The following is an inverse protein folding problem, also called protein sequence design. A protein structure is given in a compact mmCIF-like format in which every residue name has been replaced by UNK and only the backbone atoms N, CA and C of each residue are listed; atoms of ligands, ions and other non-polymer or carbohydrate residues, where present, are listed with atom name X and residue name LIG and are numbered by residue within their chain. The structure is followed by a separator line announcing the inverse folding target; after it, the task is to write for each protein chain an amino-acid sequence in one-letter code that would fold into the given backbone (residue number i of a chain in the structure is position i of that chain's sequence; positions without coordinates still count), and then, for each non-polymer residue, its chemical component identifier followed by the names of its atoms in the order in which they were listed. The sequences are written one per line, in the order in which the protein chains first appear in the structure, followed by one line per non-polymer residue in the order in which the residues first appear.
data_IF_675330854938
#
_entry.id   IF_675330854938
#
_cell.length_a   1.000
_cell.length_b   1.000
_cell.length_c   1.000
_cell.angle_alpha   90.00
_cell.angle_beta   90.00
_cell.angle_gamma   90.00
#
_symmetry.space_group_name_H-M   'P 1'
#
loop_
_entity.id
_entity.type
_entity.pdbx_description
1 polymer ?
#
# COMPACT_ATOMS: atom_id res chain seq x y z
N UNK A 1 -39.33 -9.20 -16.97
CA UNK A 1 -38.42 -9.80 -16.48
C UNK A 1 -37.45 -7.96 -16.22
N UNK A 2 -37.81 -7.70 -14.93
CA UNK A 2 -36.72 -6.17 -15.01
C UNK A 2 -35.75 -6.15 -15.25
N UNK A 3 -35.22 -6.21 -16.80
CA UNK A 3 -33.37 -5.85 -17.32
C UNK A 3 -32.57 -5.13 -16.00
N UNK A 4 -31.61 -6.10 -15.11
CA UNK A 4 -30.92 -5.45 -13.93
C UNK A 4 -30.29 -4.55 -14.84
N UNK A 5 -30.34 -3.32 -14.05
CA UNK A 5 -29.62 -2.16 -14.71
C UNK A 5 -27.99 -2.03 -14.35
N UNK A 6 -27.07 -1.99 -15.26
CA UNK A 6 -26.00 -1.83 -14.95
C UNK A 6 -25.31 -0.34 -14.61
N UNK A 7 -25.13 0.39 -14.95
CA UNK A 7 -25.04 2.19 -14.73
C UNK A 7 -26.80 2.85 -15.12
N UNK A 8 -27.08 3.41 -13.55
CA UNK A 8 -28.19 4.12 -13.09
C UNK A 8 -28.15 5.69 -13.44
N UNK A 9 -29.08 6.70 -14.07
CA UNK A 9 -28.84 7.87 -14.36
C UNK A 9 -28.22 8.45 -13.32
N UNK A 10 -28.23 8.52 -11.85
CA UNK A 10 -27.54 9.02 -11.56
C UNK A 10 -25.35 8.87 -11.11
N UNK A 11 -25.44 7.48 -11.44
CA UNK A 11 -24.43 6.86 -11.90
C UNK A 11 -24.06 7.28 -12.61
N UNK A 12 -24.72 7.76 -14.17
CA UNK A 12 -24.05 7.90 -15.21
C UNK A 12 -23.52 9.38 -15.35
N UNK A 13 -24.93 10.23 -14.93
CA UNK A 13 -24.52 11.73 -14.57
C UNK A 13 -23.40 12.24 -13.45
N UNK A 14 -22.90 11.19 -12.94
CA UNK A 14 -21.31 11.57 -11.97
C UNK A 14 -20.35 11.33 -13.26
N UNK A 15 -20.16 9.64 -13.97
CA UNK A 15 -19.28 9.24 -14.64
C UNK A 15 -18.97 10.37 -15.80
N UNK A 16 -20.03 10.66 -16.28
CA UNK A 16 -20.19 11.54 -17.64
C UNK A 16 -18.83 12.59 -17.20
N UNK A 17 -18.81 13.03 -16.32
CA UNK A 17 -17.95 14.48 -15.74
C UNK A 17 -16.27 13.75 -15.14
N UNK A 18 -16.44 12.45 -15.27
CA UNK A 18 -15.12 11.63 -15.02
C UNK A 18 -13.79 12.06 -15.75
N UNK A 19 -12.68 12.74 -14.90
CA UNK A 19 -11.69 13.09 -15.67
C UNK A 19 -11.03 11.89 -16.39
N UNK A 20 -11.02 10.84 -15.59
CA UNK A 20 -10.41 9.61 -15.64
C UNK A 20 -11.18 8.58 -17.25
N UNK A 21 -12.20 9.20 -17.18
CA UNK A 21 -13.11 8.47 -18.60
C UNK A 21 -12.66 8.94 -19.74
N UNK A 22 -12.41 10.67 -19.19
CA UNK A 22 -12.57 11.59 -20.61
C UNK A 22 -11.12 11.70 -21.09
N UNK A 23 -9.86 11.38 -20.12
CA UNK A 23 -8.72 11.28 -20.77
C UNK A 23 -7.90 10.08 -20.99
N UNK A 24 -8.87 9.25 -20.75
CA UNK A 24 -7.93 7.58 -20.53
C UNK A 24 -8.93 7.25 -22.31
N UNK A 25 -7.91 7.02 -23.32
CA UNK A 25 -8.43 6.37 -24.42
C UNK A 25 -9.17 4.90 -24.73
N UNK A 26 -8.49 4.27 -23.97
CA UNK A 26 -9.27 2.67 -23.56
C UNK A 26 -10.37 2.67 -23.21
N UNK A 27 -11.38 3.77 -22.93
CA UNK A 27 -12.34 3.89 -22.19
C UNK A 27 -13.25 4.54 -22.95
N UNK A 28 -12.52 5.26 -23.48
CA UNK A 28 -13.94 6.12 -24.97
C UNK A 28 -15.16 5.05 -25.24
N UNK A 29 -14.91 3.68 -25.47
CA UNK A 29 -16.37 3.34 -25.62
C UNK A 29 -17.17 3.52 -24.80
N UNK A 30 -16.83 3.19 -23.16
CA UNK A 30 -17.99 3.43 -22.15
C UNK A 30 -18.38 4.99 -21.80
N UNK A 31 -17.21 5.86 -22.33
CA UNK A 31 -17.75 7.32 -22.65
C UNK A 31 -18.33 7.80 -23.26
N UNK A 32 -18.79 7.17 -24.88
CA UNK A 32 -19.49 6.83 -25.97
C UNK A 32 -20.67 6.62 -25.23
N UNK A 33 -20.86 5.20 -24.48
CA UNK A 33 -22.16 4.47 -23.86
C UNK A 33 -22.70 5.44 -22.79
N UNK A 34 -22.44 5.98 -21.60
CA UNK A 34 -22.53 7.10 -21.11
C UNK A 34 -23.37 8.29 -22.29
N UNK A 35 -22.37 9.08 -23.13
CA UNK A 35 -23.17 9.99 -23.25
C UNK A 35 -24.49 9.88 -24.00
N UNK A 36 -24.74 8.59 -24.81
CA UNK A 36 -25.85 8.49 -25.79
C UNK A 36 -26.74 7.83 -24.78
N UNK A 37 -26.44 7.12 -23.50
CA UNK A 37 -27.70 6.60 -22.95
C UNK A 37 -28.30 7.42 -21.36
N UNK A 38 -29.34 7.24 -21.12
CA UNK A 38 -29.73 7.97 -19.62
C UNK A 38 -29.58 6.82 -18.90
N UNK A 39 -29.77 5.80 -18.87
CA UNK A 39 -28.96 4.82 -18.12
C UNK A 39 -28.08 3.11 -18.90
N UNK A 40 -28.06 2.64 -18.02
CA UNK A 40 -27.53 1.38 -19.12
C UNK A 40 -28.02 0.27 -18.50
N UNK A 41 -28.82 -1.19 -19.03
CA UNK A 41 -28.60 -2.12 -18.53
C UNK A 41 -28.06 -3.49 -19.16
N UNK A 42 -28.12 -4.73 -18.89
CA UNK A 42 -27.42 -5.81 -19.64
C UNK A 42 -27.74 -5.88 -20.88
N UNK A 43 -29.47 -5.39 -21.43
CA UNK A 43 -29.35 -5.76 -22.77
C UNK A 43 -29.35 -4.29 -23.77
N UNK A 44 -28.80 -3.50 -23.03
CA UNK A 44 -28.14 -2.34 -24.32
C UNK A 44 -26.78 -2.37 -24.61
N UNK A 45 -25.89 -3.17 -24.10
CA UNK A 45 -24.59 -3.74 -24.46
C UNK A 45 -24.40 -5.45 -24.36
N UNK A 46 -22.93 -5.65 -24.97
CA UNK A 46 -22.91 -6.78 -25.19
C UNK A 46 -22.62 -7.44 -23.69
N UNK A 47 -22.44 -8.82 -23.82
CA UNK A 47 -21.84 -9.44 -22.51
C UNK A 47 -20.47 -9.14 -21.79
N UNK A 48 -19.40 -9.24 -22.67
CA UNK A 48 -18.49 -8.61 -22.36
C UNK A 48 -18.12 -7.13 -21.77
N UNK A 49 -18.70 -6.33 -22.83
CA UNK A 49 -18.91 -5.10 -22.17
C UNK A 49 -20.13 -4.74 -20.74
N UNK A 50 -20.81 -5.44 -20.37
CA UNK A 50 -22.23 -6.02 -19.39
C UNK A 50 -20.81 -6.54 -18.02
N UNK A 51 -20.00 -7.58 -18.37
CA UNK A 51 -19.08 -7.72 -17.63
C UNK A 51 -17.65 -6.73 -16.93
N UNK A 52 -17.49 -6.04 -17.63
CA UNK A 52 -16.31 -4.71 -17.50
C UNK A 52 -17.28 -3.72 -17.10
N UNK A 53 -18.36 -3.19 -17.27
CA UNK A 53 -18.69 -2.45 -16.73
C UNK A 53 -19.07 -2.92 -14.73
N UNK A 54 -19.89 -3.97 -14.60
CA UNK A 54 -20.03 -4.71 -13.47
C UNK A 54 -18.78 -4.72 -12.91
N UNK A 55 -18.18 -5.47 -13.47
CA UNK A 55 -16.06 -4.97 -12.79
C UNK A 55 -15.40 -4.11 -12.51
N UNK A 56 -15.62 -2.73 -13.11
CA UNK A 56 -14.89 -1.69 -13.22
C UNK A 56 -15.76 -0.41 -12.35
N UNK A 57 -17.22 -0.68 -12.60
CA UNK A 57 -18.39 1.05 -12.03
C UNK A 57 -17.71 1.11 -11.04
N UNK A 58 -17.68 0.43 -10.11
CA UNK A 58 -17.44 0.86 -8.60
C UNK A 58 -16.10 2.02 -8.14
N UNK A 59 -15.40 1.35 -9.15
CA UNK A 59 -13.59 2.01 -8.70
C UNK A 59 -14.13 3.81 -9.79
N UNK A 60 -14.44 3.52 -11.45
CA UNK A 60 -14.73 4.57 -11.50
C UNK A 60 -15.90 5.74 -10.86
N UNK A 61 -16.60 5.75 -10.25
CA UNK A 61 -17.86 6.19 -9.59
C UNK A 61 -16.57 6.68 -8.30
N UNK A 62 -15.97 5.78 -8.02
CA UNK A 62 -14.81 6.34 -6.72
C UNK A 62 -13.56 7.56 -6.65
N UNK A 63 -12.91 7.00 -7.97
CA UNK A 63 -12.16 7.69 -8.77
C UNK A 63 -13.21 9.39 -8.93
N UNK A 64 -14.06 8.98 -9.95
CA UNK A 64 -14.74 10.01 -10.26
C UNK A 64 -15.15 11.37 -8.67
N UNK A 65 -15.73 10.30 -8.17
CA UNK A 65 -15.90 11.23 -6.40
C UNK A 65 -14.88 11.84 -6.00
N UNK A 66 -13.27 11.35 -6.18
CA UNK A 66 -12.09 12.19 -5.44
C UNK A 66 -11.93 13.43 -6.30
N UNK A 67 -12.34 13.12 -7.76
CA UNK A 67 -12.17 14.76 -8.52
C UNK A 67 -13.21 16.00 -7.86
N UNK A 68 -14.33 15.48 -7.38
CA UNK A 68 -15.39 16.35 -7.01
C UNK A 68 -14.77 17.31 -5.80
N UNK A 69 -14.85 18.44 -5.27
CA UNK A 69 -14.65 18.84 -4.46
C UNK A 69 -15.61 19.84 -4.30
N UNK A 70 -15.94 20.30 -3.32
CA UNK A 70 -17.11 21.41 -3.19
C UNK A 70 -16.62 22.93 -3.12
N UNK A 71 -17.78 23.22 -3.76
CA UNK A 71 -16.86 24.69 -3.78
C UNK A 71 -17.25 25.54 -2.70
N UNK A 72 -16.04 26.19 -1.70
CA UNK A 72 -16.30 26.70 -0.47
C UNK A 72 -16.80 28.38 -1.00
N UNK A 73 -16.39 28.91 -2.21
CA UNK A 73 -16.71 30.10 -2.71
C UNK A 73 -17.99 30.45 -2.42
N UNK A 74 -18.80 29.64 -3.21
CA UNK A 74 -20.31 29.74 -2.87
C UNK A 74 -21.00 29.70 -1.97
N UNK A 75 -21.85 30.11 -1.47
CA UNK A 75 -22.89 30.01 -0.21
C UNK A 75 -23.74 28.93 -0.43
N UNK A 76 -24.34 27.79 0.04
CA UNK A 76 -25.38 26.71 -0.02
C UNK A 76 -26.73 27.77 -0.03
N UNK A 77 -27.14 27.45 -0.94
CA UNK A 77 -28.40 28.22 -2.12
C UNK A 77 -29.65 27.44 -0.86
N UNK A 78 -30.60 27.92 -0.11
CA UNK A 78 -31.65 27.56 0.39
C UNK A 78 -33.10 27.49 -0.40
N UNK A 79 -33.38 26.64 -0.96
CA UNK A 79 -34.49 26.63 -1.94
C UNK A 79 -35.85 27.07 -1.47
N UNK A 80 -36.19 28.05 -1.56
CA UNK A 80 -37.63 28.68 -1.37
C UNK A 80 -38.73 27.75 -1.53
N UNK A 81 -39.74 27.46 -1.12
CA UNK A 81 -40.86 27.00 -0.98
C UNK A 81 -41.84 27.16 -2.69
N UNK A 82 -41.78 26.52 -3.57
CA UNK A 82 -41.98 27.13 -5.08
C UNK A 82 -41.51 27.23 -6.14
N UNK A 83 -40.17 27.07 -5.71
CA UNK A 83 -38.61 27.04 -6.68
C UNK A 83 -38.32 25.90 -7.18
N UNK A 84 -38.73 25.43 -9.05
CA UNK A 84 -38.35 24.48 -9.16
C UNK A 84 -36.70 23.89 -9.31
N UNK A 85 -36.13 23.85 -8.34
CA UNK A 85 -34.64 23.55 -8.57
C UNK A 85 -34.37 21.94 -8.64
N UNK A 86 -33.87 21.53 -9.58
CA UNK A 86 -33.54 20.01 -9.33
C UNK A 86 -31.70 19.58 -9.33
N UNK A 87 -31.40 18.83 -8.28
CA UNK A 87 -30.06 18.03 -8.49
C UNK A 87 -29.44 17.77 -9.71
N UNK A 88 -28.16 18.26 -9.94
CA UNK A 88 -27.39 17.85 -11.33
C UNK A 88 -27.03 16.34 -10.97
N UNK A 89 -26.99 15.29 -9.80
CA UNK A 89 -26.57 14.01 -10.30
C UNK A 89 -27.83 13.35 -10.44
N UNK A 90 -28.98 13.21 -9.64
CA UNK A 90 -30.12 12.49 -9.82
C UNK A 90 -31.20 12.94 -10.04
N UNK A 91 -31.54 14.25 -10.70
CA UNK A 91 -32.90 14.89 -11.44
C UNK A 91 -33.97 14.92 -10.78
N UNK A 92 -33.29 14.86 -9.08
CA UNK A 92 -34.64 15.18 -8.23
C UNK A 92 -34.74 16.54 -7.81
N UNK A 93 -35.65 17.10 -7.60
CA UNK A 93 -36.08 18.42 -6.98
C UNK A 93 -35.90 18.20 -5.49
N UNK A 94 -35.30 19.45 -5.55
CA UNK A 94 -34.47 19.83 -4.06
C UNK A 94 -35.42 20.61 -3.25
N UNK A 95 -36.20 20.09 -1.90
CA UNK A 95 -36.63 20.55 -1.15
C UNK A 95 -36.32 20.95 0.07
N UNK A 96 -35.10 21.48 0.10
CA UNK A 96 -34.27 22.25 1.11
C UNK A 96 -33.10 23.68 0.79
N UNK A 97 -32.08 22.41 0.44
CA UNK A 97 -30.82 22.84 -0.02
C UNK A 97 -30.07 23.01 -0.71
N UNK A 98 -29.36 23.26 -1.93
CA UNK A 98 -28.42 23.28 -2.83
C UNK A 98 -26.74 23.60 -2.03
N UNK A 99 -26.46 22.52 -2.74
CA UNK A 99 -24.47 23.25 -2.81
C UNK A 99 -23.81 22.83 -4.34
N UNK A 100 -22.82 23.62 -3.49
CA UNK A 100 -22.06 23.39 -5.17
C UNK A 100 -20.66 22.67 -5.01
N UNK A 101 -20.53 21.64 -6.21
CA UNK A 101 -19.56 21.16 -6.32
C UNK A 101 -18.62 21.41 -7.49
N UNK A 102 -17.38 21.54 -7.45
CA UNK A 102 -16.53 21.65 -8.20
C UNK A 102 -15.95 20.26 -8.74
N UNK A 103 -15.76 20.40 -10.28
CA UNK A 103 -14.62 19.16 -10.72
C UNK A 103 -13.15 19.64 -10.80
N UNK A 104 -12.08 19.23 -11.52
CA UNK A 104 -11.48 19.19 -11.60
C UNK A 104 -11.05 20.30 -12.50
N UNK A 105 -11.85 20.32 -13.48
CA UNK A 105 -12.03 21.44 -14.73
C UNK A 105 -12.46 22.49 -14.50
N UNK A 106 -13.04 22.75 -13.04
CA UNK A 106 -13.61 24.19 -12.16
C UNK A 106 -14.40 23.80 -12.51
N UNK A 107 -15.64 23.27 -13.28
CA UNK A 107 -16.86 23.23 -13.76
C UNK A 107 -17.56 23.25 -12.34
N UNK A 108 -18.73 23.82 -12.37
CA UNK A 108 -19.70 24.18 -10.81
C UNK A 108 -20.98 23.41 -10.86
N UNK A 109 -21.37 22.13 -10.16
CA UNK A 109 -22.21 21.84 -10.21
C UNK A 109 -23.38 22.00 -8.82
N UNK A 110 -24.43 22.21 -9.32
CA UNK A 110 -25.81 22.23 -8.08
C UNK A 110 -25.94 20.97 -8.11
N UNK A 111 -25.99 20.74 -6.49
CA UNK A 111 -26.30 18.97 -6.11
C UNK A 111 -27.19 18.97 -5.08
N UNK A 112 -27.83 18.21 -4.27
CA UNK A 112 -28.69 18.03 -3.37
C UNK A 112 -27.63 17.56 -2.23
N UNK A 113 -28.18 17.61 -0.75
CA UNK A 113 -27.29 17.07 0.11
C UNK A 113 -27.23 15.71 0.10
N UNK A 114 -28.36 14.83 0.08
CA UNK A 114 -28.43 13.50 -0.06
C UNK A 114 -27.02 12.76 -1.25
N UNK A 115 -26.85 13.96 -2.42
CA UNK A 115 -25.67 13.67 -3.82
C UNK A 115 -24.63 13.97 -3.15
N UNK A 116 -24.32 15.16 -2.64
CA UNK A 116 -23.12 15.64 -2.01
C UNK A 116 -22.67 14.34 -1.19
N UNK A 117 -23.30 13.91 0.10
CA UNK A 117 -22.64 13.17 0.67
C UNK A 117 -21.95 11.87 0.60
N UNK A 118 -22.21 11.55 -1.31
CA UNK A 118 -21.96 10.12 -1.66
C UNK A 118 -20.37 10.90 -2.38
N UNK A 119 -20.10 12.07 -2.67
CA UNK A 119 -18.87 12.42 -3.03
C UNK A 119 -17.87 11.98 -1.70
N UNK A 120 -17.09 11.26 -1.67
CA UNK A 120 -16.01 10.64 -1.14
C UNK A 120 -15.04 11.58 -0.81
N UNK A 121 -15.31 12.70 0.08
CA UNK A 121 -14.56 13.90 0.93
C UNK A 121 -14.32 13.16 2.15
N UNK A 122 -13.37 13.47 2.79
CA UNK A 122 -12.46 13.36 4.29
C UNK A 122 -13.97 14.14 4.98
N UNK A 123 -13.98 15.60 4.65
CA UNK A 123 -14.73 16.09 5.28
C UNK A 123 -16.43 15.93 5.19
N UNK A 124 -16.81 14.89 4.40
CA UNK A 124 -17.96 14.64 4.35
C UNK A 124 -18.23 13.15 5.21
N UNK A 125 -16.85 12.65 5.65
CA UNK A 125 -17.32 11.30 6.75
C UNK A 125 -17.99 11.90 8.03
N UNK A 126 -18.59 12.87 8.38
CA UNK A 126 -19.38 13.63 9.04
C UNK A 126 -21.19 13.80 9.09
N UNK A 127 -21.33 12.55 9.54
CA UNK A 127 -22.93 13.17 9.63
C UNK A 127 -23.54 11.77 9.94
N UNK A 128 -24.17 11.22 11.29
CA UNK A 128 -25.15 10.76 12.13
C UNK A 128 -26.02 11.60 11.57
N UNK A 129 -27.26 11.45 11.58
CA UNK A 129 -28.05 11.82 11.50
C UNK A 129 -28.52 12.43 13.32
N UNK A 130 -28.48 13.94 13.53
CA UNK A 130 -28.72 14.32 14.79
C UNK A 130 -30.55 13.99 15.05
N UNK A 131 -31.17 14.78 14.26
CA UNK A 131 -32.75 14.60 14.12
C UNK A 131 -33.56 13.43 13.41
N UNK A 132 -34.22 13.09 13.96
CA UNK A 132 -34.83 11.73 13.65
C UNK A 132 -36.30 12.58 13.42
N UNK A 133 -37.24 13.27 13.20
CA UNK A 133 -38.18 14.10 12.23
C UNK A 133 -38.38 15.71 12.33
N UNK A 134 -39.39 16.02 11.58
CA UNK A 134 -39.25 17.56 11.33
C UNK A 134 -39.41 18.36 12.71
N UNK A 135 -39.64 17.85 13.84
CA UNK A 135 -39.89 18.65 15.37
C UNK A 135 -38.61 19.02 15.19
N UNK A 136 -37.83 17.77 15.28
CA UNK A 136 -36.20 17.92 15.89
C UNK A 136 -35.55 18.58 14.89
N UNK A 137 -35.79 18.66 13.71
CA UNK A 137 -35.13 19.22 12.58
C UNK A 137 -35.01 20.81 12.96
N UNK A 138 -35.90 21.56 13.20
CA UNK A 138 -36.75 22.95 13.39
C UNK A 138 -35.64 23.23 14.59
N UNK A 139 -35.72 22.75 15.56
CA UNK A 139 -34.92 23.09 16.60
C UNK A 139 -33.33 22.42 16.59
N UNK A 140 -32.57 21.73 15.84
CA UNK A 140 -31.72 21.58 15.51
C UNK A 140 -30.94 22.95 14.48
N UNK A 141 -31.85 23.24 13.58
CA UNK A 141 -31.51 24.53 12.87
C UNK A 141 -31.62 25.64 13.94
N UNK A 142 -32.37 25.83 14.85
CA UNK A 142 -32.37 26.75 15.95
C UNK A 142 -30.31 26.70 16.48
N UNK A 143 -30.31 25.44 16.90
CA UNK A 143 -29.00 25.53 17.55
C UNK A 143 -28.00 25.51 16.89
N UNK A 144 -27.95 25.44 15.45
CA UNK A 144 -27.18 25.59 14.35
C UNK A 144 -26.69 27.26 14.19
N UNK A 145 -27.99 27.95 14.55
CA UNK A 145 -28.34 29.59 13.91
C UNK A 145 -27.28 30.01 15.01
N UNK A 146 -27.43 29.78 16.52
CA UNK A 146 -26.99 29.83 17.64
C UNK A 146 -25.67 29.54 18.17
N UNK A 147 -24.97 28.25 18.18
CA UNK A 147 -24.10 27.84 18.38
C UNK A 147 -23.45 26.82 16.69
N UNK A 148 -22.99 27.23 15.74
CA UNK A 148 -22.64 26.64 14.51
C UNK A 148 -21.74 25.50 14.78
N UNK A 149 -20.52 26.28 15.38
CA UNK A 149 -19.44 25.25 15.91
C UNK A 149 -19.61 23.93 16.64
N UNK A 150 -20.45 24.27 18.07
CA UNK A 150 -20.82 23.20 19.01
C UNK A 150 -21.79 21.98 18.31
N UNK A 151 -22.42 22.51 17.05
CA UNK A 151 -22.88 21.11 16.39
C UNK A 151 -21.64 20.83 15.13
N UNK A 152 -20.84 21.45 14.82
CA UNK A 152 -20.13 20.69 14.31
C UNK A 152 -18.82 19.12 14.74
N UNK A 153 -19.14 19.87 16.29
CA UNK A 153 -18.24 19.02 16.98
C UNK A 153 -18.85 17.86 17.55
N UNK A 154 -20.16 18.02 17.60
CA UNK A 154 -21.54 16.99 17.56
C UNK A 154 -21.31 16.01 17.18
N UNK A 155 -21.24 16.50 15.48
CA UNK A 155 -21.04 15.58 14.63
C UNK A 155 -19.90 14.74 14.21
N UNK A 156 -18.80 15.03 15.29
CA UNK A 156 -17.46 14.00 14.84
C UNK A 156 -17.68 12.85 15.35
N UNK A 157 -17.69 11.56 14.21
CA UNK A 157 -17.51 10.50 15.01
C UNK A 157 -15.88 10.01 15.44
N UNK A 158 -15.34 8.37 15.78
CA UNK A 158 -14.45 7.96 16.62
C UNK A 158 -13.60 8.00 15.02
N UNK A 159 -14.09 8.10 13.61
CA UNK A 159 -12.91 8.35 12.52
C UNK A 159 -12.80 9.20 12.43
N UNK A 160 -13.94 10.55 11.98
CA UNK A 160 -13.67 11.84 11.72
C UNK A 160 -12.66 12.41 12.79
N UNK A 161 -12.52 11.67 13.93
CA UNK A 161 -11.87 12.29 15.11
C UNK A 161 -10.01 11.64 14.62
N UNK A 162 -10.10 10.66 14.39
CA UNK A 162 -8.70 9.40 14.10
C UNK A 162 -8.21 10.27 12.56
N UNK A 163 -8.96 10.50 11.70
CA UNK A 163 -8.80 11.05 10.24
C UNK A 163 -8.14 12.49 10.34
N UNK A 164 -8.53 12.96 11.49
CA UNK A 164 -8.16 15.30 11.71
C UNK A 164 -6.98 15.30 11.90
N UNK A 165 -6.13 14.20 12.11
CA UNK A 165 -4.82 14.41 12.50
C UNK A 165 -3.96 13.70 11.20
N UNK A 166 -2.39 14.45 11.04
CA UNK A 166 -1.64 13.97 10.25
C UNK A 166 -0.88 12.62 11.16
N UNK A 167 -0.74 12.68 12.09
CA UNK A 167 -0.16 11.46 13.02
C UNK A 167 -1.07 10.58 13.98
N UNK A 168 -1.06 9.46 13.60
CA UNK A 168 -1.94 8.59 14.89
C UNK A 168 -2.12 8.93 15.97
N UNK A 169 -3.41 9.56 16.88
CA UNK A 169 -3.68 9.85 18.46
C UNK A 169 -3.33 8.50 19.03
N UNK A 170 -2.33 8.66 20.25
CA UNK A 170 -2.72 7.90 21.24
C UNK A 170 -4.26 7.39 21.78
N UNK A 171 -3.99 6.29 22.40
CA UNK A 171 -5.26 6.08 23.10
C UNK A 171 -5.61 7.21 23.79
N UNK A 172 -4.95 7.59 25.03
CA UNK A 172 -5.45 8.86 25.87
C UNK A 172 -5.94 9.66 25.23
N UNK A 173 -5.51 10.25 23.68
CA UNK A 173 -5.35 11.42 23.07
C UNK A 173 -6.82 11.79 22.96
N UNK A 174 -7.09 10.43 22.22
CA UNK A 174 -7.95 9.82 20.99
C UNK A 174 -9.63 9.73 22.39
N UNK A 175 -9.26 9.33 23.50
CA UNK A 175 -10.53 9.09 24.35
C UNK A 175 -10.96 10.24 25.03
N UNK A 176 -9.84 10.99 25.08
CA UNK A 176 -10.45 12.86 25.57
C UNK A 176 -11.49 13.33 24.90
N UNK A 177 -10.59 13.20 23.23
CA UNK A 177 -11.32 14.29 22.66
C UNK A 177 -13.00 13.71 22.02
N UNK A 178 -13.05 12.03 22.04
CA UNK A 178 -14.24 11.51 21.78
C UNK A 178 -14.93 11.46 23.05
N UNK A 179 -14.22 12.07 24.37
CA UNK A 179 -15.19 12.15 25.55
C UNK A 179 -15.97 13.56 25.39
N UNK A 180 -14.88 14.67 25.00
CA UNK A 180 -15.40 16.22 25.03
C UNK A 180 -16.66 16.25 23.32
N UNK A 181 -16.51 15.37 22.50
CA UNK A 181 -17.99 15.04 21.63
C UNK A 181 -19.11 14.58 22.27
N UNK A 182 -18.33 13.67 22.77
CA UNK A 182 -19.72 13.23 23.34
C UNK A 182 -20.74 13.58 24.35
N UNK A 183 -20.01 14.30 25.24
CA UNK A 183 -20.54 15.46 25.82
C UNK A 183 -21.02 16.59 25.14
N UNK A 184 -20.77 17.08 23.85
CA UNK A 184 -21.43 18.18 22.82
C UNK A 184 -22.59 17.15 22.65
N UNK A 185 -22.52 16.26 21.88
CA UNK A 185 -23.46 15.97 21.18
C UNK A 185 -25.08 15.09 22.44
N UNK A 186 -24.45 15.08 23.62
CA UNK A 186 -25.89 14.60 24.67
C UNK A 186 -26.68 15.92 24.69
N UNK A 187 -25.90 16.69 24.88
CA UNK A 187 -26.27 18.16 25.27
C UNK A 187 -27.46 18.36 23.31
N UNK A 188 -26.84 18.53 22.14
CA UNK A 188 -27.51 18.77 21.40
C UNK A 188 -28.59 18.01 21.30
N UNK A 189 -28.44 16.02 21.58
CA UNK A 189 -29.14 15.31 21.64
C UNK A 189 -30.72 15.47 22.70
N UNK A 190 -30.55 15.87 23.67
CA UNK A 190 -31.18 16.70 24.84
C UNK A 190 -32.01 17.76 24.30
N UNK A 191 -31.76 19.00 23.61
CA UNK A 191 -32.39 19.99 23.24
C UNK A 191 -33.46 19.76 22.51
N UNK A 192 -32.92 18.80 20.92
CA UNK A 192 -33.40 18.40 19.90
C UNK A 192 -34.67 17.21 20.10
N UNK A 193 -34.54 17.07 21.10
CA UNK A 193 -35.32 16.29 21.55
C UNK A 193 -36.47 16.73 22.21
N UNK A 194 -36.20 18.09 23.07
CA UNK A 194 -37.05 18.47 23.96
C UNK A 194 -37.04 18.00 25.08
N UNK A 195 -36.40 17.29 25.70
CA UNK A 195 -36.07 16.48 26.82
C UNK A 195 -35.14 17.17 28.03
N UNK A 196 -34.55 18.99 27.35
CA UNK A 196 -33.76 19.59 28.25
C UNK A 196 -34.60 20.61 27.68
N UNK A 197 -33.70 21.96 28.53
CA UNK A 197 -33.57 23.30 28.26
C UNK A 197 -32.42 23.98 28.09
N UNK A 198 -31.20 23.71 28.80
CA UNK A 198 -30.18 24.10 29.03
C UNK A 198 -29.12 23.78 27.56
N UNK A 199 -28.50 25.06 26.87
CA UNK A 199 -27.29 25.19 26.05
C UNK A 199 -25.98 25.39 26.43
N UNK A 200 -26.09 26.22 27.97
CA UNK A 200 -25.27 26.43 29.24
C UNK A 200 -23.56 25.89 28.84
N UNK A 201 -23.59 24.51 28.65
CA UNK A 201 -22.07 23.81 28.68
C UNK A 201 -21.81 23.61 27.10
N UNK A 202 -22.49 23.78 26.17
CA UNK A 202 -22.09 23.90 24.42
C UNK A 202 -20.81 24.83 24.30
N UNK A 203 -20.64 25.94 24.69
CA UNK A 203 -19.21 27.15 24.35
C UNK A 203 -18.17 26.53 25.08
N UNK A 204 -18.61 25.65 26.23
CA UNK A 204 -17.72 25.17 27.61
C UNK A 204 -16.59 24.07 26.58
N UNK A 205 -17.51 22.93 26.21
CA UNK A 205 -16.88 21.93 25.34
C UNK A 205 -16.73 22.30 24.06
N UNK A 206 -17.34 23.25 23.61
CA UNK A 206 -16.37 23.37 21.99
C UNK A 206 -15.17 24.10 22.18
N UNK A 207 -15.24 24.99 22.87
CA UNK A 207 -14.06 25.88 23.42
C UNK A 207 -12.50 24.53 24.14
N UNK A 208 -13.14 23.79 24.64
CA UNK A 208 -12.46 22.74 25.46
C UNK A 208 -11.51 21.97 24.30
N UNK A 209 -12.62 21.04 23.17
CA UNK A 209 -12.08 20.66 21.98
C UNK A 209 -11.40 21.13 21.03
N UNK A 210 -11.28 22.78 20.64
CA UNK A 210 -10.65 23.30 19.84
C UNK A 210 -9.38 23.74 20.38
N UNK A 211 -9.26 23.94 21.68
CA UNK A 211 -8.28 24.05 22.52
C UNK A 211 -7.25 23.09 22.43
N UNK A 212 -8.08 21.63 22.86
CA UNK A 212 -7.01 20.30 22.64
C UNK A 212 -6.83 19.98 21.76
N UNK A 213 -7.78 20.11 20.42
CA UNK A 213 -7.23 19.55 19.26
C UNK A 213 -6.30 20.62 18.88
N UNK A 214 -6.12 21.96 19.00
CA UNK A 214 -5.16 22.77 18.73
C UNK A 214 -4.06 22.57 18.90
N UNK A 215 -3.80 22.55 20.27
CA UNK A 215 -2.69 21.65 20.89
C UNK A 215 -2.11 20.40 20.55
N UNK A 216 -3.25 19.47 19.72
CA UNK A 216 -2.26 18.44 19.72
C UNK A 216 -1.82 18.56 17.88
N UNK A 217 -2.81 19.56 17.06
CA UNK A 217 -1.76 19.28 15.58
C UNK A 217 -1.25 20.74 15.78
N UNK A 218 -0.45 21.38 16.70
CA UNK A 218 0.63 22.07 16.98
C UNK A 218 1.91 20.61 17.42
N UNK A 219 1.70 20.00 18.60
CA UNK A 219 1.90 18.71 18.68
C UNK A 219 2.66 17.81 17.64
N UNK A 220 1.83 17.47 16.67
CA UNK A 220 2.03 16.53 15.75
C UNK A 220 3.24 17.41 14.72
N UNK A 221 2.73 18.72 14.34
CA UNK A 221 3.87 19.29 13.28
C UNK A 221 5.04 19.41 13.85
N UNK A 222 5.34 19.55 15.26
CA UNK A 222 6.67 19.40 15.77
C UNK A 222 7.62 17.65 15.78
N UNK A 223 6.78 16.79 15.58
CA UNK A 223 6.65 15.54 15.64
C UNK A 223 6.89 15.26 14.26
N UNK A 224 6.53 15.64 13.09
CA UNK A 224 6.36 15.07 12.27
C UNK A 224 7.49 14.19 11.52
N UNK A 225 8.79 14.59 11.71
CA UNK A 225 9.66 14.02 11.32
C UNK A 225 10.61 12.84 12.36
N UNK A 226 9.20 12.95 13.49
CA UNK A 226 9.84 11.40 13.94
C UNK A 226 9.71 10.40 13.54
N UNK A 227 11.07 9.30 13.39
CA UNK A 227 10.72 8.41 12.75
C UNK A 227 9.64 7.08 13.78
N UNK A 228 9.38 7.51 14.65
CA UNK A 228 8.40 6.47 15.38
C UNK A 228 7.22 6.68 15.41
N UNK A 229 6.40 8.32 15.18
CA UNK A 229 5.23 8.66 15.02
C UNK A 229 4.59 7.82 13.66
N UNK A 230 3.19 7.78 13.60
CA UNK A 230 2.94 7.25 12.14
C UNK A 230 1.87 7.80 11.93
N UNK A 231 2.09 8.31 10.78
CA UNK A 231 1.21 8.66 9.69
C UNK A 231 0.23 8.42 9.62
N UNK A 232 -1.15 9.40 9.51
CA UNK A 232 -2.43 9.10 9.06
C UNK A 232 -2.67 8.35 7.44
N UNK A 233 -1.84 9.33 7.02
CA UNK A 233 -2.08 9.15 5.50
C UNK A 233 -1.83 7.65 5.09
N UNK A 234 -1.15 7.22 5.21
CA UNK A 234 -0.84 5.74 5.13
C UNK A 234 -1.87 4.82 5.41
N UNK A 235 -2.43 5.01 6.80
CA UNK A 235 -3.62 4.43 6.68
C UNK A 235 -4.91 4.56 5.72
N UNK A 236 -4.81 5.86 5.80
CA UNK A 236 -5.89 6.76 4.30
C UNK A 236 -5.65 5.66 3.32
N UNK A 237 -4.66 6.27 2.76
CA UNK A 237 -3.92 5.39 1.48
C UNK A 237 -4.88 3.57 1.73
N UNK A 238 -4.18 3.19 2.47
CA UNK A 238 -4.32 1.25 2.81
C UNK A 238 -5.98 1.24 2.91
N UNK A 239 -6.53 2.09 3.09
CA UNK A 239 -8.21 1.93 3.21
C UNK A 239 -8.70 2.19 1.98
N UNK A 240 -8.39 3.47 1.22
CA UNK A 240 -8.21 3.38 -0.09
C UNK A 240 -7.73 2.31 -1.16
N UNK A 241 -6.94 1.67 -0.77
CA UNK A 241 -6.34 0.85 -1.83
C UNK A 241 -7.03 -0.64 -1.28
N UNK A 242 -7.83 -0.65 -0.30
CA UNK A 242 -9.27 -1.56 -0.23
C UNK A 242 -8.68 -2.43 0.94
N UNK A 243 -7.57 -1.85 1.76
CA UNK A 243 -7.18 -2.87 3.05
C UNK A 243 -7.84 -2.40 4.32
N UNK A 244 -8.70 -2.24 3.96
CA UNK A 244 -9.61 -1.12 5.34
C UNK A 244 -8.97 -1.92 6.54
N UNK A 245 -9.58 -2.95 7.06
CA UNK A 245 -9.40 -4.12 8.21
C UNK A 245 -8.04 -4.34 8.52
N UNK A 246 -7.44 -4.34 7.72
CA UNK A 246 -5.71 -4.02 8.17
C UNK A 246 -5.10 -2.75 8.69
N UNK A 247 -5.80 -1.63 7.73
CA UNK A 247 -5.38 -0.04 8.54
C UNK A 247 -6.29 -0.17 10.25
N UNK A 248 -7.33 -1.00 9.76
CA UNK A 248 -7.84 -0.65 11.44
C UNK A 248 -7.21 -0.87 12.70
N UNK A 249 -6.73 -2.35 12.19
CA UNK A 249 -5.91 -3.01 13.04
C UNK A 249 -4.27 -2.31 13.32
N UNK A 250 -4.20 -1.57 12.38
CA UNK A 250 -2.62 -1.34 12.95
C UNK A 250 -2.47 0.07 13.29
N UNK A 251 -3.83 0.96 13.17
CA UNK A 251 -4.36 2.27 14.02
C UNK A 251 -4.44 1.80 15.37
N UNK A 252 -5.23 0.42 15.96
CA UNK A 252 -5.52 0.62 17.19
C UNK A 252 -4.37 -0.03 17.68
N UNK A 253 -3.17 -0.69 17.16
CA UNK A 253 -1.78 -1.25 18.00
C UNK A 253 -1.45 0.17 17.91
N UNK A 254 -1.42 0.93 17.03
CA UNK A 254 -0.13 2.25 17.31
C UNK A 254 -0.68 2.92 18.25
N UNK A 255 -2.50 3.30 18.31
CA UNK A 255 -2.85 4.45 19.53
C UNK A 255 -2.53 3.35 20.61
N UNK A 256 -2.58 2.22 20.97
CA UNK A 256 -2.11 1.87 22.09
C UNK A 256 -0.85 1.70 22.62
N UNK A 257 -0.17 1.78 21.24
CA UNK A 257 1.71 2.55 21.94
C UNK A 257 2.01 4.04 21.29
N UNK A 258 0.92 4.68 21.96
CA UNK A 258 1.02 5.90 22.24
C UNK A 258 1.38 6.91 20.88
N UNK A 259 0.99 6.38 19.96
CA UNK A 259 1.00 6.46 18.56
C UNK A 259 2.10 6.10 17.91
N UNK A 260 3.12 5.37 18.36
CA UNK A 260 4.42 4.63 18.13
C UNK A 260 4.08 3.38 17.08
N UNK A 261 4.95 3.49 16.30
CA UNK A 261 4.65 2.43 15.23
C UNK A 261 6.21 1.84 15.99
N UNK A 262 5.87 0.23 16.40
CA UNK A 262 6.89 -0.49 17.08
C UNK A 262 7.26 -1.54 15.88
N UNK A 263 8.37 -1.94 16.22
CA UNK A 263 9.03 -2.98 14.81
C UNK A 263 8.12 -4.03 14.58
N UNK A 264 7.67 -4.96 15.62
CA UNK A 264 6.82 -6.06 15.25
C UNK A 264 5.27 -5.91 14.57
N UNK A 265 4.56 -4.42 14.28
CA UNK A 265 4.07 -3.52 13.66
C UNK A 265 4.37 -3.56 12.05
N UNK A 266 5.22 -2.73 12.22
CA UNK A 266 6.25 -2.26 11.13
C UNK A 266 6.66 -3.36 10.35
N UNK A 267 7.22 -4.08 10.43
CA UNK A 267 7.56 -6.01 9.80
C UNK A 267 6.60 -6.41 8.71
N UNK A 268 5.13 -6.04 9.20
CA UNK A 268 4.15 -6.77 8.66
C UNK A 268 3.54 -5.91 7.64
N UNK A 269 3.66 -4.64 8.09
CA UNK A 269 3.17 -3.62 6.73
C UNK A 269 4.06 -3.45 5.63
N UNK A 270 3.44 -4.22 4.23
CA UNK A 270 3.98 -4.47 2.91
C UNK A 270 3.47 -3.23 2.05
N UNK A 271 2.84 -2.12 2.43
CA UNK A 271 2.28 -1.05 1.94
C UNK A 271 3.43 -0.27 1.42
N UNK A 272 3.71 0.09 0.08
CA UNK A 272 4.46 0.85 -0.48
C UNK A 272 5.21 2.42 -0.36
N UNK A 273 4.14 3.40 0.46
CA UNK A 273 3.91 4.10 0.71
C UNK A 273 4.64 4.22 2.03
N UNK A 274 4.27 3.14 2.97
CA UNK A 274 4.64 3.15 4.24
C UNK A 274 6.21 2.72 4.12
N UNK A 275 6.82 1.93 3.22
CA UNK A 275 7.82 1.32 2.92
C UNK A 275 8.87 2.28 2.96
N UNK A 276 8.49 3.36 1.73
CA UNK A 276 9.15 4.37 1.18
C UNK A 276 8.76 5.45 2.79
N UNK A 277 7.87 5.61 2.76
CA UNK A 277 8.03 6.09 4.68
C UNK A 277 9.49 5.45 5.70
N UNK A 278 9.25 4.41 5.60
CA UNK A 278 10.72 4.11 6.44
C UNK A 278 11.73 4.12 5.66
N UNK A 279 12.16 4.07 4.80
CA UNK A 279 13.07 4.24 3.77
C UNK A 279 14.13 5.66 4.04
N UNK A 280 13.14 6.53 4.01
CA UNK A 280 13.33 7.99 3.81
C UNK A 280 14.09 8.40 4.88
N UNK A 281 13.66 7.81 6.05
CA UNK A 281 14.33 7.55 7.65
C UNK A 281 15.41 6.91 7.95
N UNK A 282 15.96 5.73 7.33
CA UNK A 282 16.59 4.97 6.84
C UNK A 282 17.64 5.51 6.30
N UNK A 283 17.62 6.03 5.18
CA UNK A 283 18.52 6.57 4.24
C UNK A 283 19.31 8.02 5.55
N UNK A 284 18.98 7.90 6.35
CA UNK A 284 19.83 9.45 7.41
C UNK A 284 20.92 8.76 8.13
N UNK A 285 20.83 7.24 7.86
CA UNK A 285 22.05 6.12 8.79
C UNK A 285 22.63 5.86 7.75
N UNK A 286 24.03 5.61 8.12
CA UNK A 286 25.25 5.56 7.50
C UNK A 286 25.01 3.87 7.00
N UNK A 287 25.30 3.94 5.51
CA UNK A 287 24.97 2.61 5.21
C UNK A 287 23.74 1.99 4.03
N UNK A 288 23.28 2.68 4.26
CA UNK A 288 21.24 2.56 3.95
C UNK A 288 21.74 3.31 2.63
N UNK A 289 22.25 4.93 2.57
CA UNK A 289 22.63 5.27 0.95
C UNK A 289 23.25 4.74 0.44
N UNK A 290 24.46 4.42 1.02
CA UNK A 290 25.90 3.56 0.04
C UNK A 290 25.46 1.75 -0.44
N UNK A 291 24.29 1.47 0.56
CA UNK A 291 23.38 0.41 -0.37
C UNK A 291 22.48 0.70 -1.66
N UNK A 292 22.56 2.01 -1.59
CA UNK A 292 21.25 2.44 -3.00
C UNK A 292 19.71 1.39 -2.98
N UNK A 293 19.64 1.49 -1.45
CA UNK A 293 18.40 0.80 -1.34
C UNK A 293 17.27 1.92 -1.67
N UNK A 294 15.73 1.27 -2.50
CA UNK A 294 14.70 1.11 -2.88
C UNK A 294 13.75 0.50 -2.52
N UNK A 295 12.39 0.89 -2.54
CA UNK A 295 11.32 0.56 -2.66
C UNK A 295 10.86 -0.19 -3.96
N UNK A 296 10.17 -1.20 -4.24
CA UNK A 296 9.82 -1.93 -5.31
C UNK A 296 8.62 -2.19 -4.93
N UNK A 297 7.78 -2.46 -6.15
CA UNK A 297 6.04 -2.54 -6.25
C UNK A 297 5.28 -3.44 -5.43
N UNK A 298 6.60 -4.75 -4.98
CA UNK A 298 5.56 -5.55 -4.49
C UNK A 298 5.85 -5.73 -2.87
N UNK A 299 6.09 -4.79 -2.17
CA UNK A 299 6.57 -4.23 -1.13
C UNK A 299 7.45 -5.06 -0.46
N UNK A 300 8.54 -5.31 -1.16
CA UNK A 300 9.85 -5.68 -0.87
C UNK A 300 11.16 -4.21 -0.96
N UNK A 301 12.27 -4.49 -0.48
CA UNK A 301 13.27 -3.33 -0.85
C UNK A 301 14.19 -4.37 -2.06
N UNK A 302 14.47 -3.17 -2.94
CA UNK A 302 16.12 -3.23 -3.99
C UNK A 302 16.93 -2.92 -3.38
N UNK A 303 18.07 -3.37 -3.00
CA UNK A 303 19.65 -3.26 -2.53
C UNK A 303 20.37 -3.28 -3.48
N UNK A 304 21.44 -2.42 -3.44
CA UNK A 304 22.95 -2.64 -4.59
C UNK A 304 23.94 -2.81 -3.54
N UNK A 305 24.63 -4.22 -3.35
CA UNK A 305 25.84 -4.65 -2.73
C UNK A 305 27.18 -3.94 -3.67
N UNK A 306 28.20 -3.72 -3.36
CA UNK A 306 29.22 -3.52 -3.15
C UNK A 306 30.37 -4.14 -3.24
N UNK A 307 31.18 -4.67 -4.02
CA UNK A 307 32.45 -5.81 -3.43
C UNK A 307 33.50 -5.21 -4.17
N UNK A 308 34.47 -4.78 -4.27
CA UNK A 308 35.72 -4.40 -5.09
C UNK A 308 34.90 -3.19 -5.48
N UNK A 309 35.55 -3.18 -6.77
CA UNK A 309 34.69 -2.48 -8.47
C UNK A 309 33.27 -2.96 -8.67
N UNK A 310 32.51 -3.85 -8.33
CA UNK A 310 31.66 -4.77 -8.68
C UNK A 310 30.38 -4.07 -7.67
N UNK A 311 29.18 -4.29 -8.20
CA UNK A 311 27.88 -3.78 -8.04
C UNK A 311 26.98 -4.92 -7.94
N UNK A 312 26.71 -5.56 -7.39
CA UNK A 312 25.38 -6.84 -7.08
C UNK A 312 23.71 -6.26 -6.54
N UNK A 313 23.04 -6.51 -7.06
CA UNK A 313 21.43 -6.08 -7.19
C UNK A 313 20.37 -7.52 -6.45
N UNK A 314 19.97 -6.79 -5.54
CA UNK A 314 19.11 -7.90 -4.76
C UNK A 314 18.06 -7.40 -4.35
N UNK A 315 16.99 -8.25 -4.41
CA UNK A 315 15.82 -8.08 -3.53
C UNK A 315 15.81 -8.60 -2.52
N UNK A 316 15.30 -7.80 -1.47
CA UNK A 316 15.57 -7.84 -0.02
C UNK A 316 13.94 -7.69 0.80
N UNK A 317 12.90 -8.67 1.38
CA UNK A 317 11.97 -8.94 1.98
C UNK A 317 12.01 -8.06 2.74
N UNK A 318 11.03 -7.15 2.94
CA UNK A 318 10.73 -5.86 3.99
C UNK A 318 10.29 -5.89 5.24
N UNK A 319 10.07 -7.10 5.56
CA UNK A 319 10.12 -7.57 7.26
C UNK A 319 11.40 -7.96 7.52
N UNK A 320 12.45 -8.37 6.95
CA UNK A 320 13.92 -8.72 7.32
C UNK A 320 14.32 -7.65 7.36
N UNK A 321 14.42 -6.55 6.16
CA UNK A 321 14.71 -5.10 5.90
C UNK A 321 14.98 -4.22 7.09
N UNK A 322 13.35 -4.27 7.92
CA UNK A 322 12.99 -3.41 8.43
C UNK A 322 12.99 -3.93 9.90
N UNK A 323 13.33 -5.38 10.29
CA UNK A 323 13.85 -5.92 11.50
C UNK A 323 14.96 -5.82 11.76
N UNK A 324 16.11 -5.92 10.58
CA UNK A 324 17.51 -5.91 10.85
C UNK A 324 17.82 -4.10 10.84
N UNK A 325 17.00 -3.35 10.70
CA UNK A 325 16.90 -1.56 10.66
C UNK A 325 16.35 -1.51 11.97
N UNK A 326 15.86 -2.60 13.20
CA UNK A 326 15.60 -1.92 13.74
C UNK A 326 14.47 -1.27 14.05
N UNK A 327 13.54 -0.85 13.42
CA UNK A 327 13.11 0.18 13.12
C UNK A 327 11.86 0.70 14.25
N UNK A 328 11.32 1.25 14.97
CA UNK A 328 11.89 2.80 14.42
C UNK A 328 12.64 3.01 14.84
N UNK A 329 13.51 2.52 15.87
CA UNK A 329 15.16 2.75 16.36
C UNK A 329 16.13 2.59 15.27
N UNK A 330 16.07 3.29 13.97
CA UNK A 330 17.01 2.56 13.52
C UNK A 330 18.40 2.22 13.21
N UNK A 331 19.23 1.33 13.15
CA UNK A 331 20.47 1.10 12.93
C UNK A 331 20.84 1.03 12.05
N UNK A 332 22.68 1.76 12.13
CA UNK A 332 23.23 1.66 10.77
C UNK A 332 23.13 0.38 10.02
N UNK A 333 23.50 0.51 8.25
CA UNK A 333 23.55 -0.56 8.05
C UNK A 333 25.30 -1.06 7.73
N UNK A 334 25.79 -1.40 8.50
CA UNK A 334 27.10 -1.76 8.95
C UNK A 334 27.16 -3.39 8.24
N UNK A 335 28.48 -3.42 7.29
CA UNK A 335 29.07 -4.56 6.97
C UNK A 335 28.11 -6.06 7.88
N UNK A 336 28.49 -6.18 9.24
CA UNK A 336 28.37 -7.51 9.94
C UNK A 336 26.73 -7.19 9.71
N UNK A 337 26.07 -6.45 9.85
CA UNK A 337 24.59 -6.30 9.70
C UNK A 337 24.26 -6.76 8.36
N UNK A 338 24.88 -6.57 7.12
CA UNK A 338 24.55 -7.14 5.62
C UNK A 338 23.79 -8.61 5.77
N UNK A 339 24.82 -9.27 6.88
CA UNK A 339 24.93 -10.62 6.85
C UNK A 339 23.57 -11.37 7.63
N UNK A 340 23.13 -10.32 8.28
CA UNK A 340 21.58 -11.17 9.00
C UNK A 340 20.61 -10.91 7.70
N UNK A 341 20.80 -10.00 6.37
CA UNK A 341 19.48 -9.70 5.61
C UNK A 341 20.03 -11.19 4.26
N UNK A 342 20.86 -12.25 4.52
CA UNK A 342 21.38 -13.11 3.71
C UNK A 342 19.88 -14.07 3.39
N UNK A 343 19.29 -14.42 4.39
CA UNK A 343 18.02 -15.43 4.41
C UNK A 343 16.66 -14.78 3.69
N UNK A 344 17.01 -13.38 3.18
CA UNK A 344 16.02 -12.60 2.90
C UNK A 344 16.83 -11.97 1.17
N UNK A 345 17.77 -12.42 0.61
CA UNK A 345 18.86 -11.66 -0.15
C UNK A 345 18.28 -12.21 -1.29
N UNK A 346 17.57 -12.05 -2.39
CA UNK A 346 17.29 -12.97 -4.10
C UNK A 346 17.83 -12.09 -4.83
N UNK A 347 19.08 -12.53 -5.30
CA UNK A 347 19.93 -11.80 -6.30
C UNK A 347 18.78 -11.94 -8.00
N UNK A 348 18.92 -10.80 -8.31
CA UNK A 348 18.33 -10.52 -9.60
C UNK A 348 18.57 -11.60 -10.77
N UNK A 349 17.90 -11.50 -11.65
CA UNK A 349 18.56 -12.46 -13.17
C UNK A 349 19.72 -12.37 -13.25
N UNK A 350 20.00 -10.83 -13.73
CA UNK A 350 21.77 -10.41 -14.65
C UNK A 350 22.34 -10.63 -13.15
N UNK A 351 22.18 -10.33 -11.54
CA UNK A 351 22.92 -10.21 -10.74
C UNK A 351 23.35 -11.67 -10.53
N UNK A 352 22.62 -13.04 -10.93
CA UNK A 352 22.64 -14.23 -10.85
C UNK A 352 23.92 -14.43 -11.81
N UNK A 353 23.39 -14.25 -13.17
CA UNK A 353 24.54 -14.67 -14.25
C UNK A 353 26.10 -13.99 -14.07
N UNK A 354 26.34 -12.79 -12.98
CA UNK A 354 27.31 -12.43 -13.10
C UNK A 354 27.96 -13.08 -12.11
N UNK A 355 27.15 -13.03 -10.71
CA UNK A 355 27.87 -14.17 -9.66
C UNK A 355 28.40 -15.56 -10.20
N UNK A 356 27.71 -16.04 -10.79
CA UNK A 356 28.59 -17.48 -11.49
C UNK A 356 29.82 -17.03 -12.09
N UNK A 357 29.61 -16.23 -13.21
CA UNK A 357 30.76 -15.63 -13.78
C UNK A 357 31.74 -14.90 -12.78
N UNK A 358 31.92 -14.28 -11.99
CA UNK A 358 32.53 -13.80 -10.98
C UNK A 358 33.16 -14.91 -10.59
N UNK A 359 32.39 -16.10 -9.93
CA UNK A 359 32.88 -16.73 -9.03
C UNK A 359 34.09 -17.81 -10.22
N UNK A 360 33.83 -18.49 -11.17
CA UNK A 360 34.40 -19.18 -12.67
C UNK A 360 35.44 -18.24 -12.60
N UNK A 361 35.49 -16.65 -12.55
CA UNK A 361 36.33 -16.25 -12.55
C UNK A 361 37.80 -16.36 -11.33
N UNK A 362 37.34 -16.40 -10.52
CA UNK A 362 37.82 -16.62 -9.38
C UNK A 362 38.42 -17.82 -9.05
N UNK A 363 38.16 -19.21 -9.56
CA UNK A 363 38.80 -20.18 -9.83
C UNK A 363 39.76 -20.10 -11.00
N UNK A 364 39.33 -19.88 -12.11
CA UNK A 364 40.58 -19.58 -13.07
C UNK A 364 41.72 -18.66 -12.81
N UNK A 365 41.41 -17.59 -12.14
CA UNK A 365 42.34 -16.64 -11.46
C UNK A 365 43.55 -17.51 -10.37
N UNK A 366 42.62 -18.95 -9.74
CA UNK A 366 43.56 -19.42 -8.66
C UNK A 366 44.19 -20.61 -9.52
N UNK A 367 44.18 -20.80 -11.18
CA UNK A 367 44.30 -22.07 -11.99
C UNK A 367 43.38 -22.90 -11.82
N UNK A 368 42.55 -23.42 -11.15
CA UNK A 368 41.65 -24.17 -11.34
C UNK A 368 40.91 -24.28 -12.40
N UNK A 369 40.93 -25.79 -13.01
CA UNK A 369 40.59 -25.77 -14.38
C UNK A 369 39.22 -26.40 -14.35
N UNK A 370 37.75 -26.07 -15.03
CA UNK A 370 36.98 -26.50 -15.24
C UNK A 370 36.43 -27.87 -16.10
N UNK A 371 35.55 -28.82 -15.85
CA UNK A 371 34.88 -29.92 -16.62
C UNK A 371 34.01 -29.39 -17.11
N UNK A 372 33.60 -29.84 -18.25
CA UNK A 372 32.03 -30.02 -18.81
C UNK A 372 31.57 -31.49 -19.52
N UNK A 373 30.92 -31.70 -18.41
CA UNK A 373 30.12 -33.15 -18.39
C UNK A 373 29.13 -33.17 -20.15
N UNK A 374 29.43 -34.44 -20.74
CA UNK A 374 29.19 -34.51 -21.72
C UNK A 374 27.18 -34.91 -21.55
N UNK A 375 26.51 -33.49 -21.70
CA UNK A 375 24.88 -34.08 -20.79
C UNK A 375 24.33 -34.62 -22.17
N UNK A 376 24.75 -34.94 -23.50
CA UNK A 376 23.67 -34.78 -24.71
C UNK A 376 23.02 -36.25 -24.16
N UNK A 377 21.47 -36.13 -24.78
CA UNK A 377 20.38 -37.43 -25.07
C UNK A 377 20.02 -37.91 -23.49
N UNK A 378 20.04 -36.92 -22.65
CA UNK A 378 19.52 -36.51 -21.07
C UNK A 378 17.77 -36.26 -21.64
N UNK A 379 16.92 -36.50 -20.39
CA UNK A 379 16.03 -36.09 -20.70
C UNK A 379 16.34 -34.29 -19.85
N UNK A 380 14.98 -33.36 -20.00
CA UNK A 380 15.13 -32.36 -19.18
C UNK A 380 15.30 -32.43 -17.82
N UNK A 381 14.59 -33.40 -17.10
CA UNK A 381 15.21 -33.77 -15.35
C UNK A 381 16.49 -33.75 -15.02
N UNK A 382 16.74 -34.94 -15.75
CA UNK A 382 18.37 -35.30 -15.68
C UNK A 382 19.28 -34.04 -16.32
N UNK A 383 19.22 -33.39 -17.54
CA UNK A 383 19.94 -32.10 -17.62
C UNK A 383 20.23 -31.63 -17.03
N UNK A 384 18.40 -30.71 -16.06
CA UNK A 384 18.95 -29.96 -14.76
C UNK A 384 19.57 -30.64 -14.14
N UNK A 385 19.54 -31.77 -13.12
CA UNK A 385 20.01 -32.49 -11.94
C UNK A 385 21.63 -31.99 -12.50
N UNK A 386 22.13 -32.54 -13.22
CA UNK A 386 23.58 -32.19 -13.91
C UNK A 386 24.48 -30.55 -14.25
N UNK A 387 23.33 -30.21 -15.17
CA UNK A 387 23.57 -28.30 -15.47
C UNK A 387 24.00 -27.47 -14.17
N UNK A 388 22.46 -28.02 -13.27
CA UNK A 388 22.62 -27.10 -12.38
C UNK A 388 24.09 -27.50 -11.26
N UNK A 389 25.07 -27.74 -11.73
CA UNK A 389 26.75 -27.69 -10.90
C UNK A 389 27.61 -27.15 -11.92
N UNK A 390 28.75 -26.89 -11.38
CA UNK A 390 29.57 -26.53 -11.61
C UNK A 390 30.90 -27.55 -11.05
N UNK A 391 31.98 -28.06 -11.99
CA UNK A 391 32.67 -29.07 -11.75
C UNK A 391 34.30 -28.58 -11.96
N UNK A 392 34.99 -28.97 -11.35
CA UNK A 392 36.48 -28.05 -10.75
C UNK A 392 37.07 -29.44 -10.42
N UNK A 393 38.49 -29.51 -11.58
CA UNK A 393 39.37 -30.38 -10.79
C UNK A 393 40.38 -29.67 -9.71
N UNK A 394 40.06 -30.87 -8.81
CA UNK A 394 41.31 -30.57 -7.69
C UNK A 394 42.78 -30.66 -7.89
N UNK A 395 43.64 -30.50 -7.11
CA UNK A 395 44.71 -30.80 -7.41
C UNK A 395 45.15 -32.44 -6.96
N UNK A 396 44.40 -32.81 -6.31
CA UNK A 396 44.71 -34.60 -5.87
C UNK A 396 43.65 -35.38 -7.29
N UNK A 397 43.17 -34.52 -8.53
CA UNK A 397 42.76 -35.09 -9.47
C UNK A 397 40.90 -35.22 -9.95
N UNK A 398 40.56 -35.64 -8.18
CA UNK A 398 39.50 -35.74 -8.29
C UNK A 398 38.74 -34.46 -9.38
N UNK A 399 37.30 -34.56 -9.19
CA UNK A 399 36.17 -33.20 -9.58
C UNK A 399 35.66 -32.73 -8.32
N UNK A 400 35.37 -32.03 -7.77
CA UNK A 400 35.06 -30.71 -6.76
C UNK A 400 33.85 -30.34 -7.07
N UNK A 401 32.59 -30.55 -6.66
CA UNK A 401 30.85 -30.08 -7.04
C UNK A 401 30.51 -29.12 -6.71
N UNK A 402 30.12 -27.92 -7.48
CA UNK A 402 29.46 -26.68 -6.85
C UNK A 402 28.35 -26.50 -7.29
N UNK A 403 26.96 -26.99 -6.48
CA UNK A 403 25.57 -26.40 -7.12
C UNK A 403 25.89 -24.79 -7.27
N UNK A 404 24.75 -24.49 -8.37
CA UNK A 404 24.62 -23.11 -8.64
C UNK A 404 23.99 -22.21 -7.52
N UNK A 405 22.77 -23.06 -6.72
CA UNK A 405 22.10 -22.45 -5.91
C UNK A 405 23.29 -22.19 -4.53
N UNK A 406 24.16 -22.88 -4.05
CA UNK A 406 25.40 -22.79 -3.28
C UNK A 406 25.92 -21.70 -3.50
N UNK A 407 26.88 -21.78 -4.63
CA UNK A 407 27.58 -20.67 -5.13
C UNK A 407 26.53 -19.47 -5.11
N UNK A 408 25.16 -18.98 -5.45
CA UNK A 408 24.41 -18.21 -5.63
C UNK A 408 24.11 -17.66 -3.94
N UNK A 409 23.67 -18.39 -3.26
CA UNK A 409 23.17 -18.30 -2.17
C UNK A 409 23.84 -18.45 -0.72
N UNK A 410 24.90 -18.83 -0.80
CA UNK A 410 25.97 -19.04 0.14
C UNK A 410 27.39 -18.43 -0.55
N UNK A 411 28.20 -19.25 -1.08
CA UNK A 411 29.59 -19.21 -1.11
C UNK A 411 29.83 -17.76 -1.96
N UNK A 412 29.16 -17.25 -2.41
CA UNK A 412 29.40 -15.67 -3.51
C UNK A 412 28.33 -14.72 -2.41
N UNK A 413 27.91 -14.91 -2.05
CA UNK A 413 26.58 -14.47 -0.80
C UNK A 413 27.39 -13.96 0.61
N UNK A 414 28.13 -14.96 0.77
CA UNK A 414 28.93 -14.63 2.29
C UNK A 414 30.17 -14.20 1.89
N UNK A 415 31.02 -13.98 0.97
CA UNK A 415 31.90 -13.55 -0.17
C UNK A 415 31.69 -11.77 0.17
N UNK A 416 30.35 -11.19 -0.66
CA UNK A 416 30.02 -10.22 -1.30
C UNK A 416 29.89 -9.43 0.33
N UNK A 417 29.07 -9.79 1.55
CA UNK A 417 28.56 -9.62 2.16
C UNK A 417 29.58 -9.60 3.74
N UNK A 418 30.64 -9.40 3.18
CA UNK A 418 31.84 -9.23 3.97
C UNK A 418 32.67 -8.26 3.57
N UNK A 419 33.48 -7.78 4.57
CA UNK A 419 34.47 -6.74 4.21
C UNK A 419 35.48 -6.64 3.17
N UNK A 420 35.87 -5.71 2.23
CA UNK A 420 36.56 -5.88 1.13
C UNK A 420 37.73 -6.35 1.12
N UNK A 421 38.48 -6.43 2.53
CA UNK A 421 39.75 -6.94 3.01
C UNK A 421 39.67 -8.61 2.64
N UNK A 422 38.54 -9.12 3.35
CA UNK A 422 38.39 -10.55 3.03
C UNK A 422 38.54 -11.18 1.82
N UNK A 423 39.43 -12.33 1.49
CA UNK A 423 39.28 -12.38 -0.15
C UNK A 423 38.88 -13.74 0.47
N UNK A 424 38.00 -14.44 -0.35
CA UNK A 424 37.88 -15.57 -0.71
C UNK A 424 38.80 -16.75 -0.82
N UNK A 425 38.77 -17.75 0.09
CA UNK A 425 40.40 -18.88 0.24
C UNK A 425 39.60 -20.23 -1.09
N UNK A 426 39.69 -19.94 -2.49
CA UNK A 426 38.88 -20.86 -3.49
C UNK A 426 40.00 -22.25 -3.12
N UNK A 427 41.46 -22.30 -2.02
CA UNK A 427 41.63 -23.52 -2.57
C UNK A 427 41.08 -24.47 -1.12
N UNK A 428 40.87 -23.88 -0.17
CA UNK A 428 40.16 -24.14 1.03
C UNK A 428 38.67 -24.62 0.45
N UNK A 429 37.78 -24.13 -0.32
CA UNK A 429 36.42 -24.39 -0.37
C UNK A 429 36.66 -25.71 -1.83
N UNK A 430 37.70 -25.57 -2.54
CA UNK A 430 37.62 -27.05 -3.59
C UNK A 430 38.34 -28.19 -2.43
N UNK A 431 38.82 -27.95 -1.49
CA UNK A 431 39.63 -29.33 -0.88
C UNK A 431 38.59 -29.44 0.13
N UNK A 432 37.61 -28.79 0.65
CA UNK A 432 35.99 -29.26 1.38
C UNK A 432 34.82 -29.50 0.86
N UNK A 433 34.82 -29.22 -0.98
CA UNK A 433 33.72 -29.62 -1.50
C UNK A 433 33.58 -30.93 -1.60
N UNK A 434 31.99 -31.51 -1.84
CA UNK A 434 32.35 -33.12 -2.33
C UNK A 434 32.99 -33.11 -3.80
N UNK A 435 33.34 -34.48 -3.87
CA UNK A 435 34.68 -34.54 -4.93
C UNK A 435 34.08 -36.26 -5.18
N UNK A 436 33.94 -36.15 -6.60
CA UNK A 436 33.67 -37.12 -7.47
C UNK A 436 34.81 -37.31 -7.90
N UNK A 437 35.04 -38.16 -8.74
CA UNK A 437 36.08 -38.86 -9.91
C UNK A 437 35.57 -38.55 -11.67
N UNK A 438 35.85 -38.41 -12.22
CA UNK A 438 35.50 -38.42 -13.36
C UNK A 438 34.83 -39.26 -13.64
N UNK A 439 35.72 -40.88 -13.71
CA UNK A 439 34.77 -41.88 -13.61
C UNK A 439 33.63 -42.13 -13.53
N UNK A 440 33.41 -42.00 -12.17
CA UNK A 440 32.36 -41.99 -11.39
C UNK A 440 31.29 -41.08 -12.20
N UNK A 441 31.21 -39.74 -12.24
CA UNK A 441 30.15 -39.03 -12.83
C UNK A 441 29.97 -39.60 -14.26
N UNK A 442 31.03 -39.99 -15.27
CA UNK A 442 30.46 -40.38 -16.53
C UNK A 442 29.33 -41.63 -16.19
N UNK A 443 29.73 -42.39 -15.34
CA UNK A 443 28.79 -43.50 -15.12
C UNK A 443 27.80 -43.22 -14.45
N UNK A 444 27.57 -42.16 -13.65
CA UNK A 444 26.22 -41.84 -13.25
C UNK A 444 25.33 -41.59 -14.33
N UNK A 445 26.12 -40.69 -15.53
CA UNK A 445 25.66 -39.88 -16.56
C UNK A 445 25.30 -41.17 -17.41
N UNK A 446 25.73 -42.21 -17.74
CA UNK A 446 25.75 -43.38 -18.61
C UNK A 446 24.18 -44.24 -17.87
N UNK A 447 24.18 -44.59 -17.15
CA UNK A 447 23.11 -44.68 -16.11
C UNK A 447 21.49 -44.32 -16.37
N UNK A 448 21.89 -42.97 -16.43
CA UNK A 448 20.67 -42.09 -16.42
C UNK A 448 20.36 -41.91 -17.45
N UNK A 449 21.00 -42.37 -18.34
CA UNK A 449 20.97 -42.15 -20.32
C UNK A 449 19.97 -43.09 -20.61
N UNK A 450 20.73 -44.31 -19.74
CA UNK A 450 19.77 -45.93 -20.40
C UNK A 450 18.58 -46.10 -19.44
N UNK A 451 18.33 -45.97 -18.26
CA UNK A 451 17.30 -45.45 -17.57
C UNK A 451 15.92 -44.47 -18.80
N UNK A 452 16.52 -42.89 -19.27
CA UNK A 452 15.97 -42.19 -19.96
C UNK A 452 14.91 -43.21 -21.19
N UNK A 453 15.99 -43.88 -21.76
CA UNK A 453 16.11 -44.89 -23.19
C UNK A 453 15.06 -45.95 -22.62
N UNK A 454 14.86 -46.91 -21.77
CA UNK A 454 14.12 -48.15 -21.50
C UNK A 454 12.70 -47.17 -21.01
N UNK A 455 12.54 -45.82 -20.60
CA UNK A 455 11.33 -45.56 -19.94
C UNK A 455 10.80 -44.88 -21.72
N UNK A 456 11.95 -44.64 -22.25
CA UNK A 456 11.15 -44.54 -23.94
C UNK A 456 10.35 -45.34 -24.53
N UNK A 457 10.94 -46.85 -24.76
CA UNK A 457 10.70 -47.95 -24.98
C UNK A 457 9.55 -48.81 -24.54
N UNK A 458 9.20 -48.26 -22.82
CA UNK A 458 8.30 -48.50 -22.36
C UNK A 458 6.65 -47.65 -23.00
N UNK A 459 6.80 -46.92 -23.30
CA UNK A 459 5.60 -45.80 -23.34
C UNK A 459 5.59 -45.24 -24.97
#
# INVERSE_FOLDING_TARGET
MMTKLLITNYERNVLINSYLLKNTPELDDIRRLLVHNKHISEADVSTEMARRIKKHKADWLRVTYLDLTKDKSRSPYYVKNGEKFTCYFCNKPLTSKAYFVTDKDDKVFQVGSECVKKIANPEFMINSQLAKNSREQKRLEKLQANYPEAIEVAKYNVLAIRYMFKLVLSKKELDKLQNIVKKCHNIVRRYISGKGSGTGDLNLYTKEFNRYKNWLMNYHMDNLDTPSRFPTSILTNMIITGQKDEANKIYDNVSKSDGIITNDIAIKIKNEEFLNWCLSNMLRFDGYEKHKITVSKFGEFNMVVGKRRNNYWYKVDSSIMLRMANYPKIKPLSVERLSLLKDGMIPTPETRKKLIADFILLLNNDKFHMYHPNLKRLSDRNYRKYSNNIYVYSNKGDLAIFSIDDILNKIMLDYITTPNSVKLNIHNLVDNANKITVKELIQQIEKDIQIDQSIKELF
#
